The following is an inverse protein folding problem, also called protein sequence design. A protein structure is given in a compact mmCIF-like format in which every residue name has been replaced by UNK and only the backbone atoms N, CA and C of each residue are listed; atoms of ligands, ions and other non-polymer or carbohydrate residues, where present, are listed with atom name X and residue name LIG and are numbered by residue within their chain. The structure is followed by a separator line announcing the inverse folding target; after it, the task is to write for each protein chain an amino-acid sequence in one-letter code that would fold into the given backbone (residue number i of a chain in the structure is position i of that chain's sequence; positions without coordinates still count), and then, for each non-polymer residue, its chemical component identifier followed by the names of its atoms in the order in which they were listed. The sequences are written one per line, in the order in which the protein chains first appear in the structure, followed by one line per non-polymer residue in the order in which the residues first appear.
data_IF_742550111289
#
_entry.id   IF_742550111289
#
_cell.length_a   1.000
_cell.length_b   1.000
_cell.length_c   1.000
_cell.angle_alpha   90.00
_cell.angle_beta   90.00
_cell.angle_gamma   90.00
#
_symmetry.space_group_name_H-M   'P 1'
#
loop_
_entity.id
_entity.type
_entity.pdbx_description
1 polymer ?
#
# COMPACT_ATOMS: atom_id res chain seq x y z
N UNK A 1 12.63 4.58 10.41
CA UNK A 1 11.40 3.54 9.11
C UNK A 1 12.01 3.46 8.14
N UNK A 2 11.77 4.70 7.35
CA UNK A 2 11.90 4.22 5.79
C UNK A 2 13.26 4.01 5.45
N UNK A 3 14.31 4.98 6.02
CA UNK A 3 15.89 4.66 5.40
C UNK A 3 16.18 2.89 5.60
N UNK A 4 16.07 2.00 7.05
CA UNK A 4 16.03 1.03 6.89
C UNK A 4 15.00 0.15 5.99
N UNK A 5 14.06 0.43 5.78
CA UNK A 5 12.94 0.14 4.75
C UNK A 5 13.71 -0.18 3.42
N UNK A 6 14.46 0.91 2.78
CA UNK A 6 14.71 1.12 1.50
C UNK A 6 16.32 0.48 1.54
N UNK A 7 17.11 0.04 2.45
CA UNK A 7 18.39 -0.87 3.23
C UNK A 7 17.74 -2.28 2.75
N UNK A 8 16.70 -2.13 3.07
CA UNK A 8 16.17 -3.94 3.13
C UNK A 8 15.81 -4.13 1.68
N UNK A 9 14.67 -3.33 1.15
CA UNK A 9 14.49 -3.75 -0.18
C UNK A 9 15.89 -3.69 -1.03
N UNK A 10 17.00 -2.89 -0.77
CA UNK A 10 18.19 -2.99 -1.65
C UNK A 10 19.16 -4.43 -1.66
N UNK A 11 19.00 -4.60 0.18
CA UNK A 11 19.79 -6.10 0.27
C UNK A 11 19.06 -7.06 0.01
N UNK A 12 17.71 -7.72 0.05
CA UNK A 12 17.27 -8.14 -0.57
C UNK A 12 16.84 -8.89 -2.31
N UNK A 13 17.89 -7.84 -2.68
CA UNK A 13 18.37 -8.16 -4.20
C UNK A 13 16.41 -7.57 -5.02
N UNK A 14 16.11 -6.99 -4.66
CA UNK A 14 14.61 -6.45 -4.75
C UNK A 14 14.55 -5.31 -6.01
N UNK A 15 15.80 -4.28 -6.07
CA UNK A 15 15.76 -3.67 -7.27
C UNK A 15 16.03 -4.08 -8.58
N UNK A 16 17.02 -5.30 -8.39
CA UNK A 16 17.50 -5.69 -9.71
C UNK A 16 15.72 -6.62 -9.92
N UNK A 17 15.91 -7.57 -8.99
CA UNK A 17 14.47 -8.27 -9.06
C UNK A 17 13.32 -7.67 -9.72
N UNK A 18 12.66 -6.41 -9.23
CA UNK A 18 11.90 -5.93 -9.82
C UNK A 18 11.76 -4.71 -10.69
N UNK A 19 12.54 -4.15 -10.89
CA UNK A 19 12.85 -2.43 -11.72
C UNK A 19 14.00 -3.04 -12.36
N UNK A 20 15.08 -4.15 -13.13
CA UNK A 20 16.04 -4.37 -13.98
C UNK A 20 15.94 -5.31 -14.77
N UNK A 21 15.68 -6.62 -14.24
CA UNK A 21 15.38 -7.48 -14.83
C UNK A 21 14.20 -7.52 -15.60
N UNK A 22 12.92 -7.01 -15.24
CA UNK A 22 11.97 -6.91 -15.82
C UNK A 22 11.80 -6.42 -17.76
N UNK A 23 11.26 -7.06 -18.32
CA UNK A 23 10.98 -6.40 -19.26
C UNK A 23 10.12 -5.37 -19.99
N UNK A 24 8.42 -5.85 -19.13
CA UNK A 24 7.64 -4.86 -19.53
C UNK A 24 7.04 -5.03 -17.77
N UNK A 25 6.67 -3.67 -17.75
CA UNK A 25 5.69 -2.55 -16.42
C UNK A 25 4.83 -2.50 -16.13
N UNK A 26 4.05 -3.02 -15.56
CA UNK A 26 2.42 -2.77 -15.44
C UNK A 26 2.47 -1.42 -15.09
N UNK A 27 1.92 -0.46 -15.54
CA UNK A 27 1.16 1.18 -15.34
C UNK A 27 0.18 1.19 -14.08
N UNK A 28 0.49 2.52 -13.83
CA UNK A 28 -1.08 3.10 -13.36
C UNK A 28 -1.60 4.04 -14.52
N UNK A 29 -2.79 4.00 -14.41
CA UNK A 29 -3.40 5.16 -15.53
C UNK A 29 -2.94 5.84 -14.88
N UNK A 30 -3.04 7.12 -15.83
CA UNK A 30 -2.02 8.34 -16.37
C UNK A 30 -0.67 8.68 -15.88
N UNK A 31 -0.41 7.59 -15.21
CA UNK A 31 1.38 7.64 -15.13
C UNK A 31 2.19 6.55 -16.03
N UNK A 32 1.86 6.39 -17.10
CA UNK A 32 2.07 4.80 -17.85
C UNK A 32 3.66 5.54 -18.68
N UNK A 33 4.32 7.18 -18.02
CA UNK A 33 5.85 7.54 -18.77
C UNK A 33 6.08 7.35 -17.29
N UNK A 34 6.11 6.88 -15.85
CA UNK A 34 6.69 6.35 -15.53
C UNK A 34 7.06 4.96 -15.35
N UNK A 35 8.31 5.00 -15.63
CA UNK A 35 9.19 3.76 -15.82
C UNK A 35 11.20 3.81 -14.87
N UNK A 36 10.88 2.66 -14.99
CA UNK A 36 12.33 2.28 -13.88
C UNK A 36 13.33 2.75 -15.22
N UNK A 37 14.44 4.03 -14.77
CA UNK A 37 15.37 4.51 -15.12
C UNK A 37 16.46 3.43 -15.55
N UNK A 38 16.44 2.29 -15.87
CA UNK A 38 17.52 1.21 -15.97
C UNK A 38 18.53 1.57 -14.63
N UNK A 39 20.05 1.28 -14.63
CA UNK A 39 20.76 1.79 -14.04
C UNK A 39 20.45 2.87 -12.92
N UNK A 40 20.11 3.79 -13.16
CA UNK A 40 19.92 4.87 -12.43
C UNK A 40 18.49 4.67 -11.91
N UNK A 41 18.10 3.73 -11.68
CA UNK A 41 17.02 3.47 -10.75
C UNK A 41 17.74 2.99 -8.97
N UNK A 42 19.08 2.86 -9.33
CA UNK A 42 20.07 2.82 -8.05
C UNK A 42 19.98 4.08 -7.24
N UNK A 43 20.43 5.32 -8.11
CA UNK A 43 20.39 6.59 -7.85
C UNK A 43 19.03 7.18 -7.30
N UNK A 44 18.60 6.99 -7.55
CA UNK A 44 16.59 6.89 -7.40
C UNK A 44 16.59 6.23 -5.84
N UNK A 45 16.80 5.78 -5.52
CA UNK A 45 16.95 4.66 -4.40
C UNK A 45 17.87 5.28 -3.39
N UNK A 46 19.05 5.94 -3.70
CA UNK A 46 20.08 6.51 -2.70
C UNK A 46 19.48 7.61 -2.87
N UNK A 47 19.08 8.65 -3.23
CA UNK A 47 18.67 10.05 -3.47
C UNK A 47 16.77 9.60 -2.36
N UNK A 48 16.12 8.65 -2.52
CA UNK A 48 15.28 8.31 -1.14
C UNK A 48 15.58 8.15 -0.25
N UNK A 49 16.77 7.02 0.08
CA UNK A 49 17.39 6.85 1.48
C UNK A 49 17.89 7.69 2.04
N UNK A 50 18.96 8.95 1.52
CA UNK A 50 19.38 10.27 1.72
C UNK A 50 18.49 11.15 2.01
N UNK A 51 17.33 11.29 1.56
CA UNK A 51 16.65 12.16 2.12
C UNK A 51 15.49 11.61 3.31
N UNK A 52 15.19 10.85 3.29
CA UNK A 52 14.67 10.05 4.45
C UNK A 52 15.59 10.10 5.50
N UNK A 53 16.97 10.26 5.55
CA UNK A 53 18.36 10.49 6.85
C UNK A 53 17.51 11.79 7.44
N UNK A 54 17.99 12.39 6.26
CA UNK A 54 17.58 14.09 6.28
C UNK A 54 16.62 14.28 6.82
N UNK A 55 15.36 13.95 6.60
CA UNK A 55 13.66 13.86 7.20
C UNK A 55 14.10 13.67 8.47
N UNK A 56 14.63 12.65 8.88
CA UNK A 56 15.09 11.89 10.55
C UNK A 56 15.87 12.96 11.41
N UNK A 57 16.65 13.60 10.96
CA UNK A 57 17.43 14.35 11.38
C UNK A 57 16.98 15.76 11.86
N UNK A 58 16.01 16.19 10.71
CA UNK A 58 15.70 17.01 10.77
C UNK A 58 16.43 18.53 10.18
N UNK A 59 17.57 18.04 8.82
CA UNK A 59 18.66 18.90 7.64
C UNK A 59 18.38 19.24 6.78
N UNK A 60 18.05 20.18 6.35
CA UNK A 60 17.57 21.06 5.08
C UNK A 60 15.72 20.27 4.95
N UNK A 61 14.91 20.26 6.06
CA UNK A 61 13.23 19.41 6.10
C UNK A 61 12.92 19.66 4.80
N UNK A 62 12.88 21.19 4.39
CA UNK A 62 11.88 21.07 3.47
C UNK A 62 12.14 20.78 2.06
N UNK A 63 13.45 20.69 1.58
CA UNK A 63 14.02 20.25 0.80
C UNK A 63 13.87 18.48 0.63
N UNK A 64 14.72 17.86 2.04
CA UNK A 64 14.23 16.77 2.57
C UNK A 64 13.02 16.06 1.77
N UNK A 65 12.08 16.69 2.53
CA UNK A 65 10.25 15.97 2.37
C UNK A 65 10.17 16.12 0.92
N UNK A 66 10.47 16.73 0.38
CA UNK A 66 10.19 17.10 -1.28
C UNK A 66 10.73 15.75 -1.92
N UNK A 67 12.04 15.85 -1.64
CA UNK A 67 12.58 15.11 -2.27
C UNK A 67 12.43 13.56 -2.08
N UNK A 68 12.07 13.35 -0.61
CA UNK A 68 11.64 12.27 -0.27
C UNK A 68 10.26 11.71 -0.79
N UNK A 69 9.46 12.23 -0.80
CA UNK A 69 8.16 12.73 -1.24
C UNK A 69 7.94 11.96 -2.94
N UNK A 70 8.78 12.91 -3.65
CA UNK A 70 8.87 12.52 -5.21
C UNK A 70 9.83 11.44 -5.61
N UNK A 71 10.82 11.03 -4.84
CA UNK A 71 11.87 10.11 -5.09
C UNK A 71 11.08 8.35 -4.67
N UNK A 72 10.63 8.63 -3.58
CA UNK A 72 9.41 7.27 -3.27
C UNK A 72 8.54 7.12 -3.99
N UNK A 73 7.23 8.14 -4.30
CA UNK A 73 6.36 8.34 -5.16
C UNK A 73 6.67 7.94 -6.46
N UNK A 74 8.20 7.85 -6.66
CA UNK A 74 8.25 7.46 -8.22
C UNK A 74 8.54 5.65 -8.15
N UNK A 75 9.66 5.91 -7.42
CA UNK A 75 9.86 4.24 -6.78
C UNK A 75 8.13 3.73 -7.30
N UNK A 76 7.24 3.63 -6.41
CA UNK A 76 6.42 2.85 -5.92
C UNK A 76 5.13 3.11 -7.54
N UNK A 77 5.44 4.18 -8.45
CA UNK A 77 4.83 4.31 -9.64
C UNK A 77 5.34 3.73 -10.72
N UNK A 78 6.31 3.29 -10.64
CA UNK A 78 7.61 2.49 -11.49
C UNK A 78 6.61 0.83 -12.18
N UNK A 79 6.15 0.27 -11.06
CA UNK A 79 5.60 -1.12 -11.79
C UNK A 79 4.64 -0.88 -10.45
N UNK A 80 3.04 -0.88 -11.11
CA UNK A 80 1.90 -1.27 -10.65
C UNK A 80 1.70 -2.57 -9.71
N UNK A 81 2.54 -4.24 -10.03
CA UNK A 81 2.69 -5.40 -9.93
C UNK A 81 3.28 -5.17 -8.21
N UNK A 82 3.89 -4.01 -8.02
CA UNK A 82 4.58 -3.51 -6.85
C UNK A 82 3.75 -3.42 -5.61
N UNK A 83 2.50 -2.56 -5.60
CA UNK A 83 0.98 -2.09 -5.24
C UNK A 83 1.46 -2.49 -3.68
N UNK A 84 1.88 -1.93 -2.72
CA UNK A 84 1.27 -2.30 -1.12
C UNK A 84 0.88 -1.27 -0.64
N UNK A 85 -0.58 -1.27 0.54
CA UNK A 85 -0.99 -0.29 0.78
C UNK A 85 -0.36 0.77 1.87
N UNK A 86 0.83 0.21 2.35
CA UNK A 86 1.59 1.21 3.04
C UNK A 86 2.67 1.26 2.98
N UNK A 87 2.72 1.05 1.52
CA UNK A 87 3.51 2.97 0.73
C UNK A 87 2.87 3.62 0.31
N UNK A 88 1.66 3.29 -0.22
CA UNK A 88 0.63 4.04 -0.39
C UNK A 88 0.15 5.19 1.11
N UNK A 89 0.31 4.91 2.38
CA UNK A 89 -0.13 5.15 3.23
C UNK A 89 1.35 6.52 3.42
N UNK A 90 2.56 6.15 3.09
CA UNK A 90 3.44 6.96 3.05
C UNK A 90 4.08 7.35 2.24
N UNK A 91 3.21 7.43 1.31
CA UNK A 91 3.08 8.85 0.15
C UNK A 91 2.37 9.81 0.41
N UNK A 92 1.62 9.42 0.95
CA UNK A 92 0.28 10.41 1.58
C UNK A 92 0.74 11.12 2.52
N UNK A 93 1.63 10.45 3.47
CA UNK A 93 1.73 11.60 4.48
C UNK A 93 3.12 11.84 4.40
N UNK A 94 4.12 11.72 3.33
CA UNK A 94 5.07 12.45 3.56
C UNK A 94 5.24 13.71 2.53
N UNK A 95 3.89 13.40 1.65
CA UNK A 95 2.90 14.89 1.23
C UNK A 95 2.50 15.39 2.33
N UNK A 96 1.32 15.06 3.44
CA UNK A 96 1.22 16.12 4.35
C UNK A 96 2.14 16.92 4.82
N UNK A 97 3.23 15.87 5.47
CA UNK A 97 4.72 16.64 5.81
C UNK A 97 5.41 17.49 5.41
N UNK A 98 5.21 18.06 4.14
CA UNK A 98 5.77 19.19 3.58
C UNK A 98 4.86 20.17 3.95
N UNK A 99 3.78 19.61 4.23
CA UNK A 99 2.73 21.36 5.47
C UNK A 99 2.96 21.30 6.19
N UNK A 100 3.76 20.79 7.35
CA UNK A 100 3.93 20.35 8.78
C UNK A 100 4.83 21.06 9.24
N UNK A 101 5.56 21.72 9.82
CA UNK A 101 6.61 22.12 11.12
C UNK A 101 7.33 21.17 11.67
N UNK A 102 7.67 19.83 11.08
CA UNK A 102 7.86 18.87 11.82
C UNK A 102 9.67 19.42 12.36
N UNK A 103 10.27 20.21 11.58
CA UNK A 103 11.92 20.30 11.71
C UNK A 103 11.79 21.51 12.77
N UNK A 104 11.18 22.23 13.07
CA UNK A 104 10.93 23.33 14.14
C UNK A 104 11.71 22.85 15.69
N UNK A 105 11.64 22.01 15.64
CA UNK A 105 12.14 21.41 17.27
C UNK A 105 12.95 20.22 17.03
N UNK A 106 14.29 20.11 17.88
CA UNK A 106 15.28 18.80 17.49
C UNK A 106 15.25 18.52 16.08
N UNK A 107 16.15 19.07 15.67
CA UNK A 107 16.54 19.45 14.37
C UNK A 107 17.38 19.53 14.18
N UNK A 108 18.65 19.12 13.12
CA UNK A 108 20.39 19.83 12.87
C UNK A 108 19.68 21.23 12.52
N UNK A 109 18.97 21.32 11.62
CA UNK A 109 18.55 23.01 11.02
C UNK A 109 18.56 23.80 12.29
N UNK A 110 17.43 23.96 13.25
CA UNK A 110 17.42 24.44 14.21
C UNK A 110 18.13 24.21 15.48
N UNK A 111 18.43 23.13 15.79
CA UNK A 111 19.32 22.75 17.57
C UNK A 111 17.87 22.45 18.58
N UNK A 112 18.06 22.40 19.69
CA UNK A 112 16.64 21.84 20.64
C UNK A 112 16.58 23.14 21.17
N UNK A 113 15.41 23.24 20.52
CA UNK A 113 14.45 24.63 20.91
C UNK A 113 13.10 24.17 21.80
N UNK A 114 13.53 24.00 23.39
CA UNK A 114 12.49 23.86 23.96
C UNK A 114 11.20 24.79 24.41
N UNK A 115 11.59 25.65 23.68
CA UNK A 115 9.91 27.22 23.73
C UNK A 115 9.37 26.70 22.70
N UNK A 116 9.63 25.94 21.77
CA UNK A 116 9.07 25.70 20.20
C UNK A 116 7.55 24.82 20.31
N UNK A 117 6.60 25.71 20.07
CA UNK A 117 5.15 25.62 19.81
C UNK A 117 4.74 24.94 19.22
N UNK A 118 3.98 24.13 18.78
CA UNK A 118 3.32 23.45 17.37
C UNK A 118 1.82 23.61 17.95
N UNK A 119 1.24 23.97 16.60
CA UNK A 119 -0.47 24.10 16.77
C UNK A 119 -1.08 22.62 16.48
N UNK A 120 -2.07 22.23 18.01
CA UNK A 120 -2.52 20.95 17.79
C UNK A 120 -2.86 20.23 16.15
N UNK A 121 -3.77 20.90 15.43
CA UNK A 121 -4.59 20.47 14.37
C UNK A 121 -2.94 19.39 13.76
N UNK A 122 -1.72 20.22 13.82
CA UNK A 122 -0.59 19.50 13.14
C UNK A 122 -0.36 17.75 13.68
N UNK A 123 -0.44 18.09 14.77
CA UNK A 123 -0.49 16.45 15.50
C UNK A 123 -1.86 15.75 15.34
N UNK A 124 -3.29 16.16 15.22
CA UNK A 124 -4.59 15.94 15.18
C UNK A 124 -4.17 15.30 13.48
N UNK A 125 -3.75 16.16 12.55
CA UNK A 125 -4.32 15.64 11.20
C UNK A 125 -3.16 13.81 10.92
N UNK A 126 -2.40 14.26 11.52
CA UNK A 126 -1.20 12.59 11.60
C UNK A 126 -2.08 11.71 12.62
N UNK A 127 -2.59 11.82 13.86
CA UNK A 127 -3.87 10.92 14.55
C UNK A 127 -4.52 10.80 13.41
N UNK A 128 -5.31 11.21 12.68
CA UNK A 128 -6.31 10.80 12.02
C UNK A 128 -5.76 10.00 10.19
N UNK A 129 -5.28 10.32 10.27
CA UNK A 129 -3.41 9.31 8.80
C UNK A 129 -3.70 8.26 9.58
N UNK A 130 -3.39 7.59 10.56
CA UNK A 130 -2.84 6.51 11.31
C UNK A 130 -4.79 6.07 11.93
N UNK A 131 -5.53 6.66 12.24
CA UNK A 131 -6.89 6.22 12.37
C UNK A 131 -7.34 6.07 11.40
N UNK A 132 -7.72 6.34 9.73
CA UNK A 132 -8.30 5.89 8.52
C UNK A 132 -7.91 4.72 8.34
N UNK A 133 -6.32 4.82 8.19
CA UNK A 133 -5.94 3.41 8.04
C UNK A 133 -6.55 1.76 8.81
N UNK A 134 -6.54 2.54 10.20
CA UNK A 134 -6.98 1.17 11.04
C UNK A 134 -8.65 1.06 10.86
N UNK A 135 -9.48 1.87 10.79
CA UNK A 135 -10.97 2.02 10.69
C UNK A 135 -11.42 1.62 9.55
N UNK A 136 -11.04 1.90 8.53
CA UNK A 136 -11.45 1.31 6.83
C UNK A 136 -10.90 -0.04 6.80
N UNK A 137 -9.51 -0.64 7.38
CA UNK A 137 -9.23 -1.79 7.51
C UNK A 137 -10.06 -2.84 8.29
N UNK A 138 -10.81 -2.70 9.20
CA UNK A 138 -11.93 -3.24 10.05
C UNK A 138 -13.42 -2.42 9.37
N UNK A 139 -13.75 -1.50 8.87
CA UNK A 139 -14.77 -1.54 8.45
C UNK A 139 -14.83 -2.44 6.37
N UNK A 140 -13.80 -2.74 6.11
CA UNK A 140 -13.76 -3.35 5.08
C UNK A 140 -13.52 -5.14 5.65
N UNK A 141 -13.52 -4.94 6.93
CA UNK A 141 -13.88 -6.72 7.02
C UNK A 141 -15.58 -7.31 8.16
N UNK A 142 -15.91 -5.75 7.54
CA UNK A 142 -17.38 -6.12 7.76
C UNK A 142 -18.67 -6.77 6.70
N UNK A 143 -17.78 -7.95 5.51
CA UNK A 143 -18.21 -8.79 5.17
C UNK A 143 -18.92 -10.28 5.54
N UNK A 144 -19.55 -10.88 4.45
CA UNK A 144 -19.67 -12.21 4.47
C UNK A 144 -18.28 -13.26 5.00
N UNK A 145 -17.75 -12.89 4.21
CA UNK A 145 -16.58 -13.79 3.46
C UNK A 145 -15.59 -13.77 4.70
N UNK A 146 -15.52 -12.57 5.35
CA UNK A 146 -14.12 -12.47 6.12
C UNK A 146 -14.98 -13.10 7.92
N UNK A 147 -16.42 -12.21 8.11
CA UNK A 147 -16.89 -12.76 9.54
C UNK A 147 -17.61 -14.08 9.53
N UNK A 148 -18.25 -14.66 8.50
CA UNK A 148 -19.07 -15.70 8.57
C UNK A 148 -18.35 -16.87 8.19
N UNK A 149 -17.79 -16.59 7.04
CA UNK A 149 -16.63 -17.85 6.21
C UNK A 149 -15.49 -18.15 7.01
N UNK A 150 -14.93 -16.78 7.37
CA UNK A 150 -13.30 -16.85 8.50
C UNK A 150 -12.30 -16.98 6.78
N UNK A 151 -13.07 -16.38 5.68
CA UNK A 151 -12.02 -16.40 4.62
C UNK A 151 -11.31 -14.92 4.38
N UNK A 152 -9.83 -15.54 4.18
CA UNK A 152 -9.17 -16.37 3.32
C UNK A 152 -8.33 -16.95 4.63
N UNK A 153 -8.73 -16.53 5.86
CA UNK A 153 -7.90 -16.87 7.31
C UNK A 153 -7.82 -18.86 7.50
N UNK A 154 -8.73 -18.77 7.08
CA UNK A 154 -9.08 -20.61 7.17
C UNK A 154 -8.50 -21.01 6.03
N UNK A 155 -7.77 -20.48 5.05
CA UNK A 155 -6.91 -21.22 4.00
C UNK A 155 -5.72 -20.91 4.66
N UNK A 156 -4.97 -19.65 4.81
CA UNK A 156 -3.78 -18.93 5.31
C UNK A 156 -3.44 -19.42 6.73
N UNK A 157 -4.22 -19.76 8.01
CA UNK A 157 -3.75 -20.13 9.06
C UNK A 157 -3.30 -21.66 9.13
N UNK A 158 -3.65 -22.38 8.36
CA UNK A 158 -3.42 -24.08 8.42
C UNK A 158 -2.19 -24.07 7.86
N UNK A 159 -1.61 -23.69 6.83
CA UNK A 159 -0.42 -23.31 5.97
C UNK A 159 0.69 -22.83 6.93
N UNK A 160 0.40 -22.42 8.33
CA UNK A 160 1.15 -22.13 9.61
C UNK A 160 1.59 -22.92 10.72
N UNK A 161 1.59 -24.56 9.98
CA UNK A 161 1.59 -25.31 11.04
C UNK A 161 3.16 -25.78 11.47
N UNK A 162 4.42 -25.11 10.79
CA UNK A 162 5.77 -25.49 11.16
C UNK A 162 5.66 -23.84 12.24
N UNK A 163 5.60 -23.66 12.63
CA UNK A 163 5.72 -22.31 13.47
C UNK A 163 5.66 -22.91 15.03
N UNK A 164 6.49 -23.24 16.22
CA UNK A 164 6.36 -23.69 17.42
C UNK A 164 5.60 -23.17 18.06
N UNK A 165 4.83 -23.50 19.00
CA UNK A 165 3.80 -23.54 19.93
C UNK A 165 2.80 -23.18 19.34
N UNK A 166 2.50 -22.66 17.77
CA UNK A 166 1.41 -22.27 17.37
C UNK A 166 0.59 -23.13 16.27
N UNK A 167 1.41 -23.78 15.90
CA UNK A 167 1.28 -24.30 14.20
C UNK A 167 0.29 -25.11 14.51
N UNK A 168 -0.04 -26.42 15.74
CA UNK A 168 -1.15 -27.03 16.06
C UNK A 168 -2.72 -26.32 16.27
N UNK A 169 -2.06 -24.98 17.16
CA UNK A 169 -3.20 -24.23 17.41
C UNK A 169 -3.72 -23.32 15.68
N UNK A 170 -3.00 -22.96 14.95
CA UNK A 170 -3.65 -22.68 13.66
C UNK A 170 -4.28 -23.74 12.60
N UNK A 171 -4.63 -24.83 13.09
CA UNK A 171 -5.22 -25.64 12.18
C UNK A 171 -6.55 -26.11 13.22
N UNK A 172 -6.58 -25.19 13.91
CA UNK A 172 -8.35 -25.43 14.87
C UNK A 172 -9.31 -24.36 14.05
N UNK A 173 -9.96 -24.70 13.28
CA UNK A 173 -10.95 -24.24 12.74
C UNK A 173 -12.32 -22.88 13.61
N UNK A 174 -12.04 -23.30 15.01
CA UNK A 174 -12.15 -22.23 16.13
C UNK A 174 -11.69 -20.89 15.89
N UNK A 175 -9.97 -21.23 15.72
CA UNK A 175 -9.03 -19.82 15.68
C UNK A 175 -9.18 -19.35 14.89
N UNK A 176 -9.47 -19.91 13.14
CA UNK A 176 -9.76 -18.81 12.14
C UNK A 176 -10.91 -18.08 12.69
N UNK A 177 -12.25 -18.32 12.95
CA UNK A 177 -12.91 -17.56 13.34
C UNK A 177 -13.09 -16.47 14.53
N UNK A 178 -11.76 -16.85 15.63
CA UNK A 178 -11.47 -16.04 16.45
C UNK A 178 -10.31 -14.99 16.06
N UNK A 179 -9.64 -15.46 15.16
CA UNK A 179 -8.43 -14.45 13.68
C UNK A 179 -9.60 -13.56 13.59
N UNK A 180 -10.57 -13.85 12.84
CA UNK A 180 -11.58 -12.81 11.97
C UNK A 180 -12.22 -12.01 12.56
N UNK A 181 -12.77 -12.47 13.75
CA UNK A 181 -13.85 -11.85 14.79
C UNK A 181 -12.63 -10.26 15.07
N UNK A 182 -11.75 -11.24 16.21
CA UNK A 182 -10.70 -10.39 16.66
C UNK A 182 -9.85 -9.12 15.87
N UNK A 183 -9.58 -9.59 14.64
CA UNK A 183 -9.01 -8.98 13.61
C UNK A 183 -10.14 -7.28 13.16
N UNK A 184 -11.36 -8.13 13.08
CA UNK A 184 -12.12 -6.62 12.78
C UNK A 184 -12.01 -5.75 13.99
N UNK A 185 -13.21 -6.52 14.81
CA UNK A 185 -13.02 -5.93 16.22
C UNK A 185 -11.66 -4.99 16.17
N UNK A 186 -10.89 -5.22 16.39
CA UNK A 186 -9.46 -4.75 16.52
C UNK A 186 -9.10 -3.49 15.85
N UNK A 187 -9.03 -3.87 14.57
CA UNK A 187 -9.30 -2.70 13.44
C UNK A 187 -10.20 -1.79 13.49
N UNK A 188 -11.45 -2.19 13.92
CA UNK A 188 -12.24 -0.88 14.06
C UNK A 188 -12.49 0.04 15.72
N UNK A 189 -11.58 -0.61 16.22
CA UNK A 189 -12.14 -0.18 17.96
C UNK A 189 -11.01 0.03 18.32
N UNK A 190 -9.80 0.09 17.88
CA UNK A 190 -8.35 0.41 18.68
C UNK A 190 -7.92 1.69 18.57
N UNK A 191 -7.71 2.45 17.97
CA UNK A 191 -7.85 4.10 17.32
C UNK A 191 -8.82 4.80 18.27
N UNK A 192 -9.84 4.39 18.60
CA UNK A 192 -10.65 5.11 19.80
C UNK A 192 -10.12 4.56 20.81
N UNK A 193 -9.46 3.67 21.19
CA UNK A 193 -8.89 3.09 22.62
C UNK A 193 -7.03 3.99 22.96
N UNK A 194 -6.71 3.94 21.48
CA UNK A 194 -5.65 5.16 21.56
C UNK A 194 -5.80 6.25 21.97
N UNK A 195 -6.64 6.75 21.16
CA UNK A 195 -7.46 8.14 21.49
C UNK A 195 -8.19 8.46 23.30
N UNK A 196 -8.41 7.43 23.37
CA UNK A 196 -9.09 7.79 25.17
C UNK A 196 -8.10 7.58 26.10
N UNK A 197 -7.48 8.56 26.75
CA UNK A 197 -6.46 8.63 27.88
C UNK A 197 -6.60 7.58 28.86
N UNK A 198 -7.41 6.89 29.15
CA UNK A 198 -6.76 5.64 30.63
C UNK A 198 -6.99 4.32 29.82
N UNK A 199 -7.44 4.45 28.65
CA UNK A 199 -7.00 2.73 27.55
C UNK A 199 -5.54 3.08 27.15
N UNK A 200 -5.14 3.86 26.63
CA UNK A 200 -4.28 4.08 26.03
C UNK A 200 -2.89 2.94 26.14
N UNK A 201 -2.43 3.41 27.00
CA UNK A 201 -1.05 2.67 27.16
C UNK A 201 -1.39 0.83 27.01
N UNK A 202 -2.59 0.54 27.57
CA UNK A 202 -3.49 -0.91 27.14
C UNK A 202 -3.19 -1.45 25.53
N UNK A 203 -3.97 -0.40 24.80
CA UNK A 203 -4.27 -0.07 23.45
C UNK A 203 -2.93 -0.03 22.95
N UNK A 204 -1.94 0.65 23.21
CA UNK A 204 -0.85 0.13 22.51
C UNK A 204 0.23 -1.32 22.78
N UNK A 205 0.17 -1.73 24.06
CA UNK A 205 0.45 -2.93 23.97
C UNK A 205 0.00 -4.15 23.04
N UNK A 206 -2.02 -3.50 23.32
CA UNK A 206 -2.20 -4.61 22.24
C UNK A 206 -2.22 -4.53 20.28
N UNK A 207 -1.43 -2.97 20.65
CA UNK A 207 -0.82 -2.33 18.53
C UNK A 207 0.49 -3.26 18.76
N UNK A 208 1.09 -3.65 19.48
CA UNK A 208 2.48 -4.24 19.64
C UNK A 208 2.20 -6.02 19.58
N UNK A 209 0.89 -6.78 20.00
CA UNK A 209 0.90 -7.64 19.73
C UNK A 209 0.12 -8.25 18.44
N UNK A 210 -0.66 -7.35 18.12
CA UNK A 210 -1.20 -7.24 17.23
C UNK A 210 -0.68 -7.47 15.81
N UNK A 211 0.29 -6.28 15.18
CA UNK A 211 1.45 -6.51 14.25
C UNK A 211 2.21 -7.08 14.80
N UNK A 212 2.76 -7.69 15.80
CA UNK A 212 3.81 -9.19 16.08
C UNK A 212 3.40 -10.13 15.34
N UNK A 213 2.19 -10.51 16.14
CA UNK A 213 1.58 -11.76 15.21
C UNK A 213 1.12 -11.77 14.05
N UNK A 214 0.32 -10.21 13.60
CA UNK A 214 0.55 -10.59 12.36
C UNK A 214 1.82 -10.87 11.19
N UNK A 215 3.22 -9.91 11.85
CA UNK A 215 4.08 -10.04 11.24
C UNK A 215 5.07 -11.49 10.92
N UNK A 216 4.08 -12.46 12.20
CA UNK A 216 4.76 -13.79 12.32
C UNK A 216 3.56 -14.61 11.27
N UNK A 217 2.16 -14.45 11.32
CA UNK A 217 1.82 -15.47 10.71
C UNK A 217 1.92 -15.14 9.11
N UNK A 218 2.13 -13.73 8.98
CA UNK A 218 1.95 -13.04 7.23
C UNK A 218 3.62 -12.18 6.90
N UNK A 219 3.74 -12.83 5.57
CA UNK A 219 4.78 -12.40 5.45
C UNK A 219 4.49 -10.45 4.79
N UNK A 220 3.97 -9.51 5.42
CA UNK A 220 3.44 -8.16 4.82
C UNK A 220 3.96 -7.08 4.95
N UNK A 221 5.40 -7.69 4.74
CA UNK A 221 6.55 -6.38 4.47
C UNK A 221 6.74 -5.39 5.53
N UNK A 222 6.61 -4.09 5.80
CA UNK A 222 7.50 -3.17 6.91
C UNK A 222 6.00 -2.80 7.43
N UNK A 223 5.01 -3.17 6.85
CA UNK A 223 3.91 -2.45 7.67
C UNK A 223 3.89 -2.61 9.14
N UNK A 224 3.88 -3.88 9.89
CA UNK A 224 3.62 -3.74 11.26
C UNK A 224 4.48 -2.81 11.93
N UNK A 225 5.89 -2.59 11.81
CA UNK A 225 6.81 -1.87 12.12
C UNK A 225 6.32 -0.71 12.15
N UNK A 226 6.11 -0.14 11.02
CA UNK A 226 5.63 1.31 10.47
C UNK A 226 4.48 1.73 11.27
N UNK A 227 3.55 0.70 11.68
CA UNK A 227 2.12 0.73 12.23
C UNK A 227 2.46 0.93 13.85
N UNK A 228 3.30 0.22 14.20
CA UNK A 228 4.05 0.23 15.49
C UNK A 228 4.47 1.78 16.27
N UNK A 229 4.92 2.03 15.15
CA UNK A 229 6.23 3.75 15.57
C UNK A 229 4.99 4.38 15.06
N UNK A 230 4.04 4.11 14.29
CA UNK A 230 3.23 5.42 13.97
C UNK A 230 2.00 5.63 14.96
N UNK A 231 1.98 4.53 15.94
CA UNK A 231 0.85 4.74 16.85
C UNK A 231 1.79 5.31 18.13
N UNK A 232 2.77 5.83 17.76
CA UNK A 232 3.40 6.29 19.14
C UNK A 232 2.66 8.21 18.52
N UNK A 233 1.99 8.54 17.99
CA UNK A 233 1.73 10.10 17.42
C UNK A 233 0.40 10.27 18.35
N UNK A 234 -0.27 9.12 19.44
CA UNK A 234 -1.16 8.88 19.58
C UNK A 234 -1.26 9.35 21.74
N UNK A 235 0.65 9.34 22.20
CA UNK A 235 0.98 9.80 23.03
C UNK A 235 1.01 11.29 23.46
N UNK A 236 1.32 11.68 24.30
CA UNK A 236 1.20 12.94 24.61
C UNK A 236 2.71 13.38 24.54
N UNK A 237 2.87 14.65 24.54
CA UNK A 237 4.01 15.23 23.75
C UNK A 237 5.38 15.06 24.95
N UNK A 238 5.21 14.92 26.06
CA UNK A 238 6.20 14.65 27.48
C UNK A 238 6.54 13.23 27.12
N UNK A 239 5.67 12.35 26.32
CA UNK A 239 6.67 10.91 26.19
C UNK A 239 7.21 11.10 25.00
N UNK A 240 7.05 11.89 23.82
CA UNK A 240 8.36 12.34 22.85
C UNK A 240 9.42 13.01 23.15
N UNK A 241 9.37 14.03 24.01
CA UNK A 241 10.20 14.91 24.52
C UNK A 241 11.42 14.46 25.31
N UNK A 242 10.73 13.23 26.35
CA UNK A 242 11.74 12.13 27.00
C UNK A 242 12.47 11.11 26.41
N UNK A 243 12.00 10.65 25.02
CA UNK A 243 12.44 9.93 24.20
C UNK A 243 13.66 10.63 23.38
N UNK A 244 13.18 11.99 22.39
CA UNK A 244 14.11 12.70 21.94
C UNK A 244 15.38 13.70 23.32
N UNK A 245 15.37 13.74 24.00
CA UNK A 245 16.16 13.84 25.28
C UNK A 245 17.04 13.16 26.17
N UNK A 246 16.38 11.99 25.71
CA UNK A 246 17.59 10.58 25.80
C UNK A 246 18.68 10.09 24.86
N UNK A 247 17.78 10.64 23.12
CA UNK A 247 18.57 10.07 22.17
C UNK A 247 19.69 11.58 21.95
N UNK A 248 19.83 12.95 22.25
CA UNK A 248 20.27 13.86 22.53
C UNK A 248 21.30 13.44 23.34
N UNK A 249 21.27 13.25 24.68
CA UNK A 249 21.64 12.69 25.94
C UNK A 249 23.00 12.03 24.87
N UNK A 250 22.88 10.68 24.07
CA UNK A 250 24.03 10.41 23.43
C UNK A 250 24.64 10.79 22.72
N UNK A 251 24.37 12.52 22.31
CA UNK A 251 25.52 13.27 21.51
C UNK A 251 25.75 14.44 21.67
N UNK A 252 27.26 14.30 22.26
CA UNK A 252 27.90 15.54 23.40
C UNK A 252 27.60 16.69 22.60
N UNK A 253 27.53 17.36 21.24
CA UNK A 253 28.01 18.72 21.13
C UNK A 253 26.66 19.30 20.56
N UNK A 254 25.36 18.15 21.07
CA UNK A 254 23.86 19.06 20.96
C UNK A 254 23.97 19.48 22.27
N UNK A 255 24.57 19.96 23.19
CA UNK A 255 24.30 20.53 24.44
C UNK A 255 24.84 21.82 24.13
N UNK A 256 25.58 22.25 22.91
CA UNK A 256 26.51 23.41 22.64
C UNK A 256 25.66 24.89 22.58
N UNK A 257 24.68 24.56 21.70
CA UNK A 257 23.34 25.45 20.84
C UNK A 257 22.90 25.35 21.20
N UNK A 258 22.25 25.72 22.55
CA UNK A 258 20.19 26.51 22.53
C UNK A 258 20.60 27.91 21.97
N UNK A 259 20.86 28.07 20.72
CA UNK A 259 20.02 29.01 20.08
C UNK A 259 18.58 29.67 20.56
N UNK A 260 18.58 30.31 21.80
CA UNK A 260 17.48 31.01 21.71
C UNK A 260 17.14 32.06 20.38
N UNK A 261 16.95 31.10 19.42
CA UNK A 261 16.13 32.07 18.28
C UNK A 261 14.64 31.90 18.48
N UNK A 262 14.45 33.30 18.99
CA UNK A 262 12.73 33.36 18.76
C UNK A 262 12.17 32.34 17.78
N UNK A 263 11.09 32.07 18.46
CA UNK A 263 10.58 31.07 17.16
C UNK A 263 9.52 32.37 16.20
N UNK A 264 10.45 32.25 15.23
CA UNK A 264 9.71 33.52 14.05
C UNK A 264 8.42 32.57 13.74
N UNK A 265 7.22 32.99 14.35
CA UNK A 265 6.03 32.70 13.68
C UNK A 265 6.07 32.73 12.39
N UNK A 266 5.20 31.20 12.33
CA UNK A 266 4.89 30.29 10.74
C UNK A 266 4.28 31.64 10.14
N UNK A 267 4.78 32.09 8.97
CA UNK A 267 3.84 33.10 8.29
C UNK A 267 2.71 32.40 8.10
N UNK A 268 1.57 33.51 8.44
CA UNK A 268 0.43 33.29 8.76
C UNK A 268 -0.52 32.87 8.00
N UNK A 269 0.17 33.59 6.11
CA UNK A 269 -0.50 33.17 5.20
C UNK A 269 -0.39 31.69 4.64
N UNK A 270 1.27 31.14 4.87
CA UNK A 270 1.53 29.56 4.86
C UNK A 270 0.63 28.92 5.58
N UNK A 271 0.61 29.38 6.79
CA UNK A 271 -0.24 28.29 8.02
C UNK A 271 -1.44 28.34 7.24
N UNK A 272 -2.09 28.90 6.86
CA UNK A 272 -3.67 29.36 6.43
C UNK A 272 -3.70 28.20 4.78
N UNK A 273 -2.63 28.49 4.05
CA UNK A 273 -2.68 27.49 2.55
C UNK A 273 -2.03 26.11 3.12
N UNK A 274 -1.54 25.50 4.38
CA UNK A 274 -1.43 24.63 4.81
C UNK A 274 -2.47 23.99 5.57
N UNK A 275 -3.55 24.75 6.33
CA UNK A 275 -4.67 23.91 6.68
C UNK A 275 -5.25 23.76 5.61
N UNK A 276 -5.68 24.35 4.07
CA UNK A 276 -6.91 24.29 3.12
C UNK A 276 -5.95 22.63 2.39
N UNK A 277 -4.74 23.19 2.25
CA UNK A 277 -3.90 21.86 1.35
C UNK A 277 -4.18 20.24 2.04
N UNK A 278 -4.25 20.36 3.59
CA UNK A 278 -4.06 19.06 4.08
C UNK A 278 -5.30 18.83 4.60
N UNK A 279 -6.02 19.75 4.93
CA UNK A 279 -7.99 19.46 4.59
C UNK A 279 -8.26 18.91 3.21
N UNK A 280 -8.06 19.37 2.44
CA UNK A 280 -8.38 18.88 0.96
C UNK A 280 -7.83 17.28 0.98
N UNK A 281 -6.42 17.45 1.38
CA UNK A 281 -5.82 15.19 1.68
C UNK A 281 -6.58 14.79 2.27
N UNK A 282 -7.27 15.37 3.83
CA UNK A 282 -7.82 14.45 4.57
C UNK A 282 -9.26 14.02 4.11
N UNK A 283 -10.09 14.79 3.27
CA UNK A 283 -10.87 14.50 2.80
C UNK A 283 -10.81 13.86 1.34
N UNK A 284 -10.05 13.80 0.98
CA UNK A 284 -9.49 12.31 -0.37
C UNK A 284 -9.03 11.39 0.52
N UNK A 285 -8.83 11.56 1.30
CA UNK A 285 -8.02 9.86 2.74
C UNK A 285 -8.97 9.58 3.01
N UNK A 286 -10.26 9.90 3.23
CA UNK A 286 -11.45 9.63 3.75
C UNK A 286 -12.45 8.89 2.66
N UNK A 287 -12.48 9.81 1.73
CA UNK A 287 -13.57 9.90 0.65
C UNK A 287 -12.67 8.46 -0.96
N UNK A 288 -12.20 8.64 -0.92
CA UNK A 288 -11.34 7.85 -2.27
C UNK A 288 -11.58 6.12 -1.68
N UNK A 289 -11.70 5.77 -0.64
CA UNK A 289 -12.00 4.21 -0.36
C UNK A 289 -12.74 4.55 -1.04
N UNK A 290 -14.12 5.00 -0.98
CA UNK A 290 -15.49 4.56 -1.17
C UNK A 290 -15.56 4.08 -2.42
N UNK A 291 -14.94 5.33 -3.73
CA UNK A 291 -14.91 4.99 -5.18
C UNK A 291 -15.83 3.75 -5.89
N UNK A 292 -15.04 2.47 -5.22
CA UNK A 292 -15.72 1.28 -5.62
C UNK A 292 -17.16 1.52 -6.05
N UNK A 293 -17.73 2.05 -4.58
CA UNK A 293 -19.52 1.81 -5.06
C UNK A 293 -19.75 2.79 -6.60
N UNK A 294 -18.67 3.18 -7.41
CA UNK A 294 -18.86 3.74 -8.84
C UNK A 294 -18.54 2.77 -9.69
N UNK A 295 -18.47 1.74 -9.77
CA UNK A 295 -18.41 0.58 -10.31
C UNK A 295 -19.47 -0.77 -10.03
N UNK A 296 -19.89 -1.21 -11.01
CA UNK A 296 -21.10 -1.93 -10.50
C UNK A 296 -20.07 -3.36 -10.29
N UNK A 297 -20.40 -4.56 -9.85
CA UNK A 297 -19.82 -6.01 -9.10
C UNK A 297 -19.33 -5.48 -8.26
N UNK A 298 -19.32 -7.52 -8.00
CA UNK A 298 -18.48 -7.78 -6.89
C UNK A 298 -17.12 -7.57 -7.16
N UNK A 299 -16.66 -5.90 -5.73
CA UNK A 299 -15.56 -5.85 -5.61
C UNK A 299 -14.05 -6.95 -5.61
N UNK A 300 -14.40 -7.80 -4.51
CA UNK A 300 -13.55 -9.06 -4.96
C UNK A 300 -13.56 -9.63 -6.50
N UNK A 301 -14.42 -9.70 -6.96
CA UNK A 301 -14.50 -10.02 -8.59
C UNK A 301 -13.74 -8.66 -9.48
N UNK A 302 -14.10 -8.26 -9.40
CA UNK A 302 -14.11 -7.02 -10.09
C UNK A 302 -12.80 -6.46 -9.86
N UNK A 303 -12.53 -6.51 -8.43
CA UNK A 303 -11.40 -5.14 -7.88
C UNK A 303 -11.12 -3.44 -8.71
N UNK A 304 -12.31 -2.85 -9.27
CA UNK A 304 -12.89 -1.61 -9.71
C UNK A 304 -12.96 -1.13 -8.41
N UNK A 305 -11.91 -0.07 -8.16
CA UNK A 305 -11.79 0.81 -6.67
C UNK A 305 -11.09 -0.13 -5.70
N UNK A 306 -10.33 -1.37 -5.62
CA UNK A 306 -9.69 -2.14 -4.52
C UNK A 306 -8.32 -1.37 -3.81
N UNK A 307 -7.70 -1.12 -5.04
CA UNK A 307 -6.42 -0.69 -4.87
C UNK A 307 -6.31 0.99 -4.06
N UNK A 308 -5.67 1.95 -2.90
CA UNK A 308 -5.88 3.00 -2.80
C UNK A 308 -7.30 2.84 -1.64
N UNK A 309 -7.30 1.99 -0.89
CA UNK A 309 -9.13 1.47 -0.21
C UNK A 309 -8.86 1.50 1.08
N UNK A 310 -7.42 1.27 1.53
CA UNK A 310 -7.17 0.73 2.90
C UNK A 310 -7.40 -1.07 3.09
N UNK A 311 -8.07 -1.57 2.04
CA UNK A 311 -8.44 -2.83 2.16
C UNK A 311 -7.01 -3.87 2.17
N UNK A 312 -6.49 -4.52 3.43
CA UNK A 312 -5.66 -4.81 3.90
C UNK A 312 -6.35 -6.61 3.89
N UNK A 313 -5.31 -7.69 3.17
CA UNK A 313 -5.81 -8.95 3.49
C UNK A 313 -7.14 -9.59 3.81
N UNK A 314 -8.01 -9.35 2.68
CA UNK A 314 -9.37 -9.48 2.56
C UNK A 314 -9.69 -10.47 1.51
N UNK A 315 -8.64 -11.11 0.58
CA UNK A 315 -8.89 -11.95 -0.44
C UNK A 315 -7.67 -13.02 -0.89
N UNK A 316 -8.00 -14.31 -0.94
CA UNK A 316 -7.07 -14.99 -1.45
C UNK A 316 -7.66 -15.27 -3.13
N UNK A 317 -6.75 -14.72 -4.10
CA UNK A 317 -6.65 -15.68 -5.34
C UNK A 317 -5.87 -16.04 -5.92
N UNK A 318 -6.48 -17.67 -6.37
CA UNK A 318 -5.28 -18.24 -7.33
C UNK A 318 -5.86 -18.41 -8.64
N UNK A 319 -5.42 -18.53 -10.10
CA UNK A 319 -5.56 -18.32 -11.41
C UNK A 319 -4.96 -18.12 -12.03
N UNK A 320 -4.85 -18.99 -13.57
CA UNK A 320 -4.80 -19.53 -14.76
C UNK A 320 -5.11 -18.81 -15.52
N UNK A 321 -4.41 -18.44 -16.77
CA UNK A 321 -4.25 -17.35 -17.83
C UNK A 321 -3.42 -17.66 -19.22
N UNK A 322 -4.01 -17.74 -20.24
CA UNK A 322 -3.07 -18.06 -21.44
C UNK A 322 -4.13 -17.21 -22.22
N UNK A 323 -3.50 -16.57 -23.17
CA UNK A 323 -3.60 -16.09 -24.64
C UNK A 323 -4.20 -16.45 -25.59
N UNK A 324 -5.12 -16.00 -26.72
CA UNK A 324 -4.80 -16.73 -28.03
C UNK A 324 -5.37 -15.58 -29.03
N UNK A 325 -4.29 -15.20 -29.68
CA UNK A 325 -3.86 -14.05 -30.72
C UNK A 325 -4.01 -14.51 -32.43
N UNK A 326 -5.31 -13.63 -32.25
CA UNK A 326 -5.30 -13.87 -33.85
C UNK A 326 -5.83 -13.18 -34.73
N UNK A 327 -4.54 -13.81 -36.18
CA UNK A 327 -4.70 -12.66 -37.39
C UNK A 327 -5.85 -12.47 -38.19
N UNK A 328 -6.00 -11.28 -37.79
CA UNK A 328 -7.79 -10.87 -38.86
C UNK A 328 -7.81 -11.19 -40.02
N UNK A 329 -6.52 -10.86 -40.76
CA UNK A 329 -6.64 -11.35 -42.13
C UNK A 329 -6.39 -12.92 -42.86
N UNK A 330 -5.54 -13.36 -41.80
CA UNK A 330 -5.34 -15.30 -41.98
C UNK A 330 -6.31 -16.19 -40.96
N UNK A 331 -7.08 -15.39 -40.09
CA UNK A 331 -7.52 -16.18 -38.85
C UNK A 331 -6.76 -17.01 -38.30
N UNK A 332 -5.37 -17.32 -38.36
CA UNK A 332 -4.51 -17.83 -37.76
C UNK A 332 -4.44 -17.46 -36.46
N UNK A 333 -4.64 -18.49 -35.44
CA UNK A 333 -4.22 -18.39 -34.08
C UNK A 333 -3.07 -18.57 -33.47
N UNK A 334 -2.65 -17.94 -32.35
CA UNK A 334 -1.10 -18.56 -31.71
C UNK A 334 -1.49 -18.52 -29.95
N UNK A 335 -1.48 -19.07 -29.51
CA UNK A 335 -1.69 -19.94 -28.05
C UNK A 335 -0.09 -18.87 -27.28
N UNK A 336 -0.37 -17.74 -26.34
CA UNK A 336 0.69 -17.34 -26.02
C UNK A 336 0.81 -17.31 -24.37
N UNK A 337 1.77 -17.95 -23.58
CA UNK A 337 2.01 -17.88 -22.50
C UNK A 337 2.25 -16.44 -21.94
N UNK A 338 1.58 -15.93 -20.77
CA UNK A 338 2.52 -14.73 -20.13
C UNK A 338 3.63 -14.96 -19.54
N UNK A 339 4.09 -16.15 -19.41
CA UNK A 339 5.06 -16.86 -18.85
C UNK A 339 6.60 -16.64 -19.51
N UNK A 340 6.45 -16.61 -20.64
CA UNK A 340 7.42 -16.31 -21.81
C UNK A 340 7.92 -14.71 -21.89
N UNK A 341 6.91 -13.55 -20.87
CA UNK A 341 7.41 -12.48 -20.95
C UNK A 341 7.42 -11.89 -19.59
N UNK A 342 7.00 -12.59 -18.70
CA UNK A 342 6.94 -11.59 -17.50
C UNK A 342 7.61 -13.02 -16.44
N UNK A 343 8.25 -11.92 -15.05
CA UNK A 343 8.62 -12.96 -14.31
C UNK A 343 7.23 -13.38 -13.67
N UNK A 344 8.02 -14.13 -13.00
CA UNK A 344 6.75 -15.39 -12.11
C UNK A 344 5.98 -14.38 -11.06
N UNK A 345 6.67 -13.60 -10.41
CA UNK A 345 5.77 -12.43 -9.77
C UNK A 345 4.69 -11.57 -9.87
N UNK A 346 5.63 -11.06 -11.63
CA UNK A 346 4.37 -10.59 -12.83
C UNK A 346 3.07 -11.97 -12.55
N UNK A 347 3.63 -12.50 -13.45
CA UNK A 347 2.48 -13.57 -14.48
C UNK A 347 1.78 -13.79 -13.03
N UNK A 348 2.01 -14.34 -11.88
CA UNK A 348 1.24 -14.18 -11.04
C UNK A 348 0.35 -13.42 -10.43
N UNK A 349 0.63 -12.29 -10.20
CA UNK A 349 -0.51 -11.10 -10.51
C UNK A 349 -1.40 -10.82 -11.55
N UNK A 350 -0.51 -11.18 -12.60
CA UNK A 350 -1.38 -10.97 -14.14
C UNK A 350 -2.69 -12.33 -13.58
N UNK A 351 -2.18 -12.92 -13.36
CA UNK A 351 -3.10 -14.31 -13.55
C UNK A 351 -4.10 -14.27 -12.91
N UNK A 352 -4.51 -12.98 -11.53
CA UNK A 352 -5.92 -12.98 -10.79
C UNK A 352 -6.44 -11.50 -11.10
N UNK A 353 -6.07 -10.27 -11.53
CA UNK A 353 -6.06 -9.24 -11.75
C UNK A 353 -6.68 -8.81 -13.05
N UNK A 354 -8.23 -8.10 -13.20
CA UNK A 354 -8.58 -7.76 -14.67
C UNK A 354 -7.56 -6.66 -15.49
N UNK A 355 -7.13 -5.58 -14.60
CA UNK A 355 -6.27 -4.43 -14.92
C UNK A 355 -5.04 -5.03 -15.78
N UNK A 356 -4.31 -6.02 -15.44
CA UNK A 356 -3.58 -6.69 -15.73
C UNK A 356 -3.46 -7.32 -16.78
N UNK A 357 -4.88 -8.25 -17.21
CA UNK A 357 -5.10 -9.06 -17.89
C UNK A 357 -5.55 -8.12 -19.25
N UNK A 358 -5.98 -7.23 -19.40
CA UNK A 358 -6.59 -6.39 -19.95
C UNK A 358 -5.61 -5.29 -20.84
N UNK A 359 -4.42 -5.04 -19.74
CA UNK A 359 -2.90 -4.08 -20.01
C UNK A 359 -2.13 -5.00 -20.80
N UNK A 360 -2.15 -6.14 -20.32
CA UNK A 360 -1.09 -7.15 -21.20
C UNK A 360 -1.83 -7.64 -22.31
N UNK A 361 -3.22 -7.73 -22.42
CA UNK A 361 -3.45 -7.88 -23.71
C UNK A 361 -3.42 -7.14 -24.28
N UNK A 362 -3.64 -6.00 -24.82
CA UNK A 362 -2.80 -4.25 -25.03
C UNK A 362 -1.54 -4.63 -25.58
N UNK A 363 -0.46 -4.73 -24.99
CA UNK A 363 0.79 -5.05 -25.11
C UNK A 363 0.96 -6.74 -25.71
N UNK A 364 0.38 -7.39 -25.69
CA UNK A 364 0.37 -8.66 -26.82
C UNK A 364 0.28 -7.84 -28.23
N UNK A 365 -1.04 -7.36 -28.24
CA UNK A 365 -2.02 -7.07 -29.22
C UNK A 365 -0.58 -5.56 -30.56
N UNK A 366 0.06 -4.64 -30.14
CA UNK A 366 1.07 -3.50 -29.82
C UNK A 366 2.79 -4.92 -30.64
N UNK A 367 2.97 -5.62 -29.77
CA UNK A 367 3.59 -6.30 -30.00
C UNK A 367 3.64 -7.16 -31.91
N UNK A 368 2.69 -7.77 -31.79
CA UNK A 368 1.94 -8.32 -33.33
C UNK A 368 1.88 -7.24 -34.06
N UNK A 369 1.59 -6.37 -33.62
CA UNK A 369 0.72 -5.15 -35.00
C UNK A 369 2.11 -4.83 -35.58
N UNK A 370 3.09 -4.14 -34.33
CA UNK A 370 4.85 -3.58 -35.30
C UNK A 370 5.53 -4.99 -35.83
N UNK A 371 5.36 -6.53 -35.74
CA UNK A 371 5.76 -7.20 -36.24
C UNK A 371 4.97 -7.55 -37.35
N UNK A 372 3.91 -8.20 -37.50
CA UNK A 372 3.08 -8.63 -38.44
C UNK A 372 2.27 -7.64 -39.48
N UNK A 373 2.11 -6.47 -38.69
CA UNK A 373 1.48 -5.63 -39.53
C UNK A 373 0.07 -5.19 -39.27
N UNK A 374 -0.98 -5.67 -39.26
CA UNK A 374 -2.16 -5.53 -38.51
C UNK A 374 -2.56 -5.64 -37.15
N UNK A 375 -3.29 -5.35 -36.56
CA UNK A 375 -3.54 -5.29 -35.08
C UNK A 375 -4.39 -6.88 -35.03
N UNK A 376 -3.99 -7.43 -34.22
CA UNK A 376 -4.47 -8.60 -33.97
C UNK A 376 -6.00 -8.74 -33.08
N UNK A 377 -7.40 -9.81 -32.66
CA UNK A 377 -8.15 -9.77 -31.80
C UNK A 377 -7.15 -10.34 -31.02
N UNK A 378 -7.24 -10.21 -29.71
CA UNK A 378 -6.35 -10.71 -28.69
C UNK A 378 -7.60 -11.81 -27.36
N UNK A 379 -7.78 -12.87 -27.46
CA UNK A 379 -8.08 -13.12 -26.25
C UNK A 379 -7.96 -14.04 -25.12
N UNK A 380 -8.57 -13.99 -23.64
CA UNK A 380 -8.33 -14.71 -22.84
C UNK A 380 -8.65 -15.76 -22.40
N UNK A 381 -7.84 -17.37 -22.08
CA UNK A 381 -8.51 -18.22 -21.92
C UNK A 381 -8.13 -18.23 -20.12
N UNK A 382 -8.97 -17.70 -18.95
CA UNK A 382 -8.31 -17.68 -17.74
C UNK A 382 -10.14 -18.19 -16.87
N UNK A 383 -8.60 -18.69 -15.59
CA UNK A 383 -10.10 -19.64 -14.35
C UNK A 383 -9.22 -18.39 -12.99
N UNK A 384 -10.19 -18.46 -12.32
CA UNK A 384 -9.91 -17.91 -11.01
C UNK A 384 -10.60 -18.38 -10.08
N UNK A 385 -10.36 -18.99 -8.52
CA UNK A 385 -10.46 -18.86 -7.47
C UNK A 385 -10.65 -18.30 -6.57
N UNK A 386 -11.64 -17.65 -5.85
CA UNK A 386 -11.78 -16.69 -4.52
C UNK A 386 -11.81 -17.39 -3.32
N UNK A 387 -10.77 -16.88 -2.59
CA UNK A 387 -11.55 -17.12 -0.71
C UNK A 387 -12.12 -18.64 -0.62
N UNK A 388 -11.36 -19.77 -1.45
CA UNK A 388 -11.86 -21.19 -1.47
C UNK A 388 -12.85 -21.44 -2.32
N UNK A 389 -13.59 -20.46 -2.92
CA UNK A 389 -14.63 -21.11 -3.67
C UNK A 389 -14.36 -21.48 -4.90
N UNK A 390 -15.05 -22.32 -5.72
CA UNK A 390 -14.07 -23.31 -7.12
C UNK A 390 -13.69 -22.11 -8.03
N UNK A 391 -12.66 -22.35 -8.52
CA UNK A 391 -11.89 -22.10 -10.37
C UNK A 391 -13.22 -21.90 -11.13
N UNK A 392 -13.45 -20.64 -11.45
CA UNK A 392 -14.52 -20.56 -12.36
C UNK A 392 -13.91 -20.05 -13.68
N UNK A 393 -14.37 -19.88 -14.88
CA UNK A 393 -14.12 -18.91 -16.40
C UNK A 393 -13.93 -17.56 -15.47
N UNK A 394 -12.81 -16.48 -15.83
CA UNK A 394 -12.99 -15.50 -15.59
C UNK A 394 -13.30 -14.28 -16.11
N UNK A 395 -12.30 -14.48 -17.28
CA UNK A 395 -13.14 -13.54 -18.64
C UNK A 395 -13.26 -14.24 -19.26
N UNK A 396 -14.07 -13.34 -20.25
CA UNK A 396 -15.23 -13.85 -21.28
C UNK A 396 -14.26 -14.49 -22.59
N UNK A 397 -14.11 -15.74 -22.90
CA UNK A 397 -13.37 -16.05 -23.68
C UNK A 397 -13.74 -15.80 -25.53
N UNK A 398 -14.90 -15.56 -25.26
CA UNK A 398 -15.44 -14.65 -26.85
C UNK A 398 -15.42 -13.20 -26.75
N UNK A 399 -14.88 -12.42 -26.13
CA UNK A 399 -14.51 -11.03 -26.28
C UNK A 399 -12.92 -10.40 -26.50
N UNK A 400 -12.86 -10.00 -27.40
CA UNK A 400 -11.63 -9.08 -28.25
C UNK A 400 -11.24 -8.45 -26.92
N UNK A 401 -9.79 -8.67 -26.39
CA UNK A 401 -9.66 -7.90 -25.30
C UNK A 401 -8.99 -6.49 -25.85
N UNK A 402 -8.36 -7.21 -27.10
CA UNK A 402 -7.73 -5.38 -27.90
C UNK A 402 -8.54 -4.68 -28.00
N UNK A 403 -9.63 -4.41 -28.49
CA UNK A 403 -10.67 -3.72 -28.60
C UNK A 403 -11.50 -3.08 -27.35
N UNK A 404 -11.19 -3.80 -26.07
CA UNK A 404 -11.59 -3.35 -25.02
C UNK A 404 -11.00 -1.86 -24.44
N UNK A 405 -11.77 -0.89 -23.56
CA UNK A 405 -10.98 0.24 -23.22
C UNK A 405 -11.09 0.17 -22.19
N UNK A 406 -10.30 0.74 -20.87
CA UNK A 406 -9.60 0.86 -19.64
C UNK A 406 -11.06 1.67 -19.37
N UNK A 407 -12.07 2.59 -19.51
CA UNK A 407 -13.18 2.99 -19.44
C UNK A 407 -14.30 2.03 -19.65
N UNK A 408 -13.72 0.76 -20.02
CA UNK A 408 -14.90 0.01 -20.16
C UNK A 408 -15.20 -1.03 -18.99
N UNK A 409 -16.84 -0.89 -18.31
CA UNK A 409 -16.63 -1.46 -16.88
C UNK A 409 -16.62 -3.27 -16.79
N UNK A 410 -15.85 -3.57 -15.59
CA UNK A 410 -15.46 -4.76 -15.62
C UNK A 410 -16.40 -6.04 -16.29
N UNK A 411 -17.56 -5.56 -15.72
CA UNK A 411 -18.70 -6.62 -15.44
C UNK A 411 -19.46 -7.12 -17.06
N UNK A 412 -18.46 -5.54 -18.22
CA UNK A 412 -18.67 -6.12 -19.60
C UNK A 412 -18.05 -7.51 -20.47
N UNK A 413 -17.46 -7.57 -19.59
CA UNK A 413 -15.83 -8.13 -20.30
C UNK A 413 -15.42 -9.41 -19.07
N UNK A 414 -15.63 -9.52 -17.96
CA UNK A 414 -15.29 -10.51 -16.96
C UNK A 414 -16.68 -11.76 -17.13
N UNK A 415 -16.61 -12.57 -16.70
CA UNK A 415 -18.00 -13.88 -16.77
C UNK A 415 -18.47 -13.22 -14.83
N UNK A 416 -19.94 -12.89 -15.01
CA UNK A 416 -19.99 -12.67 -13.44
C UNK A 416 -19.86 -13.27 -12.50
N UNK A 417 -19.85 -13.20 -11.22
CA UNK A 417 -19.30 -13.44 -10.28
C UNK A 417 -20.87 -14.53 -9.57
N UNK A 418 -21.37 -15.54 -9.46
CA UNK A 418 -22.33 -16.21 -9.26
C UNK A 418 -22.44 -16.26 -7.93
N UNK A 419 -21.53 -16.33 -6.91
CA UNK A 419 -21.51 -15.86 -5.28
C UNK A 419 -22.38 -14.75 -4.86
N UNK A 420 -22.13 -14.86 -3.64
CA UNK A 420 -22.87 -13.23 -3.01
C UNK A 420 -22.06 -13.11 -1.80
N UNK A 421 -21.46 -12.04 -1.55
CA UNK A 421 -20.92 -11.59 -0.35
C UNK A 421 -21.23 -10.27 0.00
N UNK A 422 -22.21 -10.37 1.38
CA UNK A 422 -22.99 -9.88 1.85
C UNK A 422 -21.85 -8.71 2.54
N UNK A 423 -22.33 -7.36 2.94
CA UNK A 423 -21.23 -6.25 3.42
C UNK A 423 -20.43 -5.49 2.71
N UNK A 424 -19.31 -5.07 3.39
CA UNK A 424 -18.21 -4.30 2.73
C UNK A 424 -16.87 -4.66 2.23
#
# INVERSE_FOLDING_TARGET
MMALSLIRFWWNGWIEKLYLEPDYFFSYRYFEWVKPPGNWTYLLFVIAFVSAIMVMIGWKYRIAIVLFFLSFTYIELMDKTTYLNHYYFITLLSFVLIWLPAANCYSADKGVNKAATVPSWTIDCLKVFVGVVYFYAGLAKLNSDWLIDAQPLSIWLPAKYDIPLLGDLMQQVWVHYAFSWAGAAYDLFIVFFLLWRPTRPLAFVAVIIFHVLTRVLFPIGMFPYIMIVSALIFFPAKVHLRILEWLTAMWPESKAHSKVSEARPLDAKWVDWSKVIVGVVLVLHLLLPWRYLLHPGELFWTEEGYRFSWRVMLMEKAGYLTYKVVDPATGKRKIVNPADYLTTFQNKQLATQPDFILEFAHHLASLHQEKDGPLPAVYAESYVALNGRGSQVYVNPDINLSAITEDTPRTQWLMPFEDTIYGL
#
